data_IF_590823112229
#
_entry.id   IF_590823112229
#
_cell.length_a   1.000
_cell.length_b   1.000
_cell.length_c   1.000
_cell.angle_alpha   90.00
_cell.angle_beta   90.00
_cell.angle_gamma   90.00
#
_symmetry.space_group_name_H-M   'P 1'
#
loop_
_entity.id
_entity.type
_entity.pdbx_description
1 polymer ?
#
# COMPACT_ATOMS: atom_id res chain seq x y z
N UNK A 1 -7.72 24.53 -23.69
CA UNK A 1 -7.40 24.38 -25.02
C UNK A 1 -6.50 23.47 -25.50
N UNK A 2 -6.92 22.76 -26.91
CA UNK A 2 -6.28 22.08 -27.49
C UNK A 2 -5.30 22.66 -28.88
N UNK A 3 -4.71 22.85 -28.94
CA UNK A 3 -3.21 23.43 -29.99
C UNK A 3 -3.71 22.42 -30.85
N UNK A 4 -4.01 23.11 -31.90
CA UNK A 4 -3.97 22.11 -33.77
C UNK A 4 -2.85 21.59 -33.94
N UNK A 5 -2.69 20.41 -34.25
CA UNK A 5 -1.19 19.65 -34.66
C UNK A 5 -0.17 19.08 -33.38
N UNK A 6 -0.68 18.89 -32.66
CA UNK A 6 -0.20 18.11 -31.49
C UNK A 6 -0.77 16.84 -31.68
N UNK A 7 0.26 15.81 -31.77
CA UNK A 7 0.40 14.35 -31.07
C UNK A 7 0.44 14.22 -29.86
N UNK A 8 -0.61 13.63 -29.70
CA UNK A 8 -0.92 13.10 -28.02
C UNK A 8 -1.05 11.48 -27.88
N UNK A 9 0.39 10.72 -27.60
CA UNK A 9 0.30 8.98 -27.50
C UNK A 9 -0.24 9.13 -25.99
N UNK A 10 -1.19 7.99 -26.67
CA UNK A 10 -2.20 7.90 -24.60
C UNK A 10 -1.92 6.53 -24.93
N UNK A 11 -0.93 6.04 -24.08
CA UNK A 11 -0.98 5.13 -23.22
C UNK A 11 -1.76 4.49 -22.44
N UNK A 12 -2.93 3.28 -22.59
CA UNK A 12 -4.00 2.78 -22.08
C UNK A 12 -3.62 1.03 -21.18
N UNK A 13 -3.32 1.58 -20.05
CA UNK A 13 -2.87 0.26 -19.24
C UNK A 13 -4.53 -0.61 -19.25
N UNK A 14 -5.05 -1.77 -20.26
CA UNK A 14 -6.05 -2.25 -20.40
C UNK A 14 -6.30 -3.18 -18.84
N UNK A 15 -5.29 -3.49 -18.47
CA UNK A 15 -5.53 -4.58 -16.99
C UNK A 15 -4.67 -3.60 -16.10
N UNK A 16 -6.29 -3.29 -15.11
CA UNK A 16 -5.73 -3.01 -13.65
C UNK A 16 -5.40 -4.32 -13.04
N UNK A 17 -4.48 -4.35 -12.80
CA UNK A 17 -3.91 -6.29 -11.79
C UNK A 17 -4.23 -4.95 -10.48
N UNK A 18 -5.72 -5.07 -9.96
CA UNK A 18 -5.92 -4.29 -8.56
C UNK A 18 -5.53 -5.34 -7.87
N UNK A 19 -5.20 -5.32 -7.14
CA UNK A 19 -3.88 -6.36 -5.91
C UNK A 19 -5.50 -6.73 -5.49
N UNK A 20 -5.92 -7.89 -5.95
CA UNK A 20 -6.92 -8.47 -4.91
C UNK A 20 -6.90 -8.16 -3.26
N UNK A 21 -6.79 -7.11 -2.72
CA UNK A 21 -6.65 -7.43 -0.96
C UNK A 21 -7.59 -8.29 -0.73
N UNK A 22 -7.24 -8.99 0.41
CA UNK A 22 -8.63 -9.56 0.85
C UNK A 22 -9.10 -8.73 2.60
N UNK A 23 -10.30 -8.55 2.25
CA UNK A 23 -10.83 -8.16 3.73
C UNK A 23 -10.81 -9.60 4.40
N UNK A 24 -9.17 -9.32 5.30
CA UNK A 24 -9.26 -9.95 6.59
C UNK A 24 -9.38 -9.86 7.68
N UNK A 25 -10.93 -10.13 7.99
CA UNK A 25 -11.57 -9.46 9.18
C UNK A 25 -10.32 -10.37 10.42
N UNK A 26 -9.78 -11.20 10.56
CA UNK A 26 -8.29 -11.68 11.41
C UNK A 26 -7.02 -11.21 11.14
N UNK A 27 -6.88 -10.32 10.35
CA UNK A 27 -5.55 -9.56 10.57
C UNK A 27 -5.39 -8.73 12.03
N UNK A 28 -4.81 -9.53 13.01
CA UNK A 28 -4.68 -9.41 14.17
C UNK A 28 -3.57 -8.24 14.11
N UNK A 29 -3.95 -7.31 15.04
CA UNK A 29 -2.82 -6.51 15.46
C UNK A 29 -1.39 -6.71 16.01
N UNK A 30 -1.74 -8.06 16.87
CA UNK A 30 -0.82 -8.12 17.30
C UNK A 30 0.31 -8.90 15.89
N UNK A 31 0.07 -9.55 15.19
CA UNK A 31 0.42 -10.19 14.03
C UNK A 31 1.19 -9.21 13.11
N UNK A 32 0.07 -8.47 12.87
CA UNK A 32 0.95 -6.95 12.23
C UNK A 32 2.04 -6.53 12.95
N UNK A 33 2.09 -6.01 14.67
CA UNK A 33 3.11 -5.58 14.93
C UNK A 33 4.19 -6.37 14.89
N UNK A 34 4.43 -7.62 14.82
CA UNK A 34 5.52 -8.65 14.85
C UNK A 34 6.22 -8.51 13.22
N UNK A 35 5.72 -8.34 12.31
CA UNK A 35 5.93 -8.05 10.99
C UNK A 35 6.58 -6.78 10.28
N UNK A 36 5.91 -5.50 11.13
CA UNK A 36 6.32 -4.41 10.97
C UNK A 36 7.48 -3.97 11.67
N UNK A 37 8.17 -4.71 13.26
CA UNK A 37 8.79 -4.34 13.53
C UNK A 37 10.19 -4.10 13.47
N UNK A 38 10.61 -5.06 12.43
CA UNK A 38 11.93 -5.34 11.50
C UNK A 38 11.95 -4.01 11.05
N UNK A 39 11.08 -3.76 10.13
CA UNK A 39 11.23 -2.43 9.58
C UNK A 39 11.01 -1.48 10.02
N UNK A 40 10.26 -1.15 11.19
CA UNK A 40 10.24 0.11 12.52
C UNK A 40 11.47 0.04 13.00
N UNK A 41 12.09 -1.05 13.24
CA UNK A 41 13.46 -0.95 13.77
C UNK A 41 14.96 -0.21 12.89
N UNK A 42 14.66 -0.95 11.71
CA UNK A 42 15.66 -0.48 10.64
C UNK A 42 15.44 0.65 9.98
N UNK A 43 14.19 1.56 10.58
CA UNK A 43 13.41 2.57 10.06
C UNK A 43 13.04 3.64 10.32
N UNK A 44 12.82 3.84 11.82
CA UNK A 44 11.72 4.81 12.88
C UNK A 44 11.21 5.59 12.02
N UNK A 45 11.46 6.42 11.58
CA UNK A 45 11.44 8.06 10.39
C UNK A 45 10.34 7.16 9.39
N UNK A 46 10.49 5.90 9.04
CA UNK A 46 9.21 5.56 7.94
C UNK A 46 7.58 6.12 8.00
N UNK A 47 7.52 7.20 7.10
CA UNK A 47 6.13 6.85 6.85
C UNK A 47 5.11 5.77 6.71
N UNK A 48 3.54 6.29 7.69
CA UNK A 48 2.70 4.90 7.91
C UNK A 48 2.09 4.95 6.35
N UNK A 49 2.09 5.87 5.39
CA UNK A 49 1.52 4.98 4.16
C UNK A 49 2.42 4.25 3.37
N UNK A 50 3.80 4.42 3.11
CA UNK A 50 4.95 3.53 2.89
C UNK A 50 4.67 2.43 3.51
N UNK A 51 4.75 2.47 4.94
CA UNK A 51 4.32 1.00 5.67
C UNK A 51 3.19 0.58 4.70
N UNK A 52 2.02 1.37 4.81
CA UNK A 52 1.07 0.61 4.63
C UNK A 52 1.20 -0.17 2.80
N UNK A 53 1.41 0.37 1.93
CA UNK A 53 1.96 0.10 0.48
C UNK A 53 2.48 -0.87 0.44
N UNK A 54 3.65 -1.26 1.00
CA UNK A 54 4.75 -2.03 1.08
C UNK A 54 4.10 -3.82 1.82
N UNK A 55 3.07 -3.22 3.21
CA UNK A 55 1.89 -4.68 3.66
C UNK A 55 1.22 -5.02 2.42
N UNK A 56 0.15 -3.86 1.76
CA UNK A 56 -0.59 -4.52 1.01
C UNK A 56 -0.10 -5.21 0.02
N UNK A 57 1.44 -4.62 -0.58
CA UNK A 57 1.99 -5.63 -1.47
C UNK A 57 2.90 -6.69 -1.79
N UNK A 58 3.19 -6.80 -0.14
CA UNK A 58 3.53 -8.13 0.12
C UNK A 58 2.84 -8.95 0.86
N UNK A 59 1.66 -9.01 1.91
CA UNK A 59 0.25 -9.48 1.98
C UNK A 59 -0.56 -9.96 1.18
N UNK A 60 -1.01 -8.77 0.11
CA UNK A 60 -2.68 -9.38 -0.59
C UNK A 60 -3.45 -9.03 0.50
N UNK A 61 -3.46 -8.26 2.05
CA UNK A 61 -4.39 -7.87 2.85
C UNK A 61 -4.41 -6.09 2.66
N UNK A 62 -5.81 -6.13 3.01
CA UNK A 62 -6.22 -4.66 3.70
C UNK A 62 -5.63 -4.23 4.65
N UNK A 63 -4.59 -3.51 4.97
CA UNK A 63 -4.53 -3.15 6.60
C UNK A 63 -4.87 -1.27 6.02
N UNK A 64 -5.17 -0.92 7.29
CA UNK A 64 -6.26 0.28 7.66
C UNK A 64 -4.69 1.47 8.30
N UNK A 65 -5.04 2.41 8.03
CA UNK A 65 -3.61 3.44 8.74
C UNK A 65 -4.19 3.58 10.17
N UNK A 66 -5.29 3.42 10.71
CA UNK A 66 -5.69 3.23 11.70
C UNK A 66 -5.04 2.21 12.80
N UNK A 67 -5.11 1.02 12.12
CA UNK A 67 -4.50 -0.25 12.22
C UNK A 67 -2.75 -0.11 12.62
N UNK A 68 -2.26 0.58 11.00
CA UNK A 68 -0.94 0.71 11.52
C UNK A 68 -0.66 2.00 12.70
N UNK A 69 -1.24 2.86 13.02
CA UNK A 69 -1.02 4.02 14.04
C UNK A 69 -0.74 3.75 15.47
N UNK A 70 -1.54 2.51 15.38
CA UNK A 70 -1.40 1.25 16.56
C UNK A 70 -0.21 0.26 17.19
N UNK A 71 0.05 -0.13 16.00
CA UNK A 71 1.28 -0.66 16.26
C UNK A 71 2.72 0.31 16.24
N UNK A 72 2.72 0.71 15.10
CA UNK A 72 3.90 1.93 15.28
C UNK A 72 3.86 2.34 16.67
#
# INVERSE_FOLDING_TARGET
>A
MKREGTWIVKTYFNKDTCLYTRDVNLCAISWLSKEIQPTIKSNPGIPIQVLQDDLHRRLQVQVTKHQLFRVK
#
